data_IF_619555166248
#
_entry.id   IF_619555166248
#
_cell.length_a   1.000
_cell.length_b   1.000
_cell.length_c   1.000
_cell.angle_alpha   90.00
_cell.angle_beta   90.00
_cell.angle_gamma   90.00
#
_symmetry.space_group_name_H-M   'P 1'
#
loop_
_entity.id
_entity.type
_entity.pdbx_description
1 polymer ?
#
# COMPACT_ATOMS: atom_id res chain seq x y z
N UNK A 1 7.26 -23.06 -8.36
CA UNK A 1 7.85 -21.78 -8.05
C UNK A 1 6.46 -21.25 -7.28
N UNK A 2 6.48 -20.79 -6.13
CA UNK A 2 5.14 -20.61 -5.41
C UNK A 2 5.24 -19.13 -5.61
N UNK A 3 4.32 -18.64 -6.06
CA UNK A 3 3.46 -16.78 -5.88
C UNK A 3 2.68 -17.35 -4.91
N UNK A 4 2.45 -17.60 -3.93
CA UNK A 4 1.10 -17.36 -3.12
C UNK A 4 1.06 -16.33 -2.73
N UNK A 5 0.20 -15.26 -3.50
CA UNK A 5 -0.70 -14.61 -3.29
C UNK A 5 -1.92 -14.92 -2.43
N UNK A 6 -2.51 -14.67 -1.31
CA UNK A 6 -2.97 -14.83 -0.10
C UNK A 6 -4.61 -15.08 -1.34
N UNK A 7 -4.65 -16.19 -1.61
CA UNK A 7 -6.17 -16.54 -2.18
C UNK A 7 -7.11 -16.88 -1.20
N UNK A 8 -7.55 -15.75 -1.15
CA UNK A 8 -9.03 -16.23 -0.08
C UNK A 8 -9.90 -17.01 -0.38
N UNK A 9 -9.68 -18.33 -0.52
CA UNK A 9 -10.89 -19.51 -0.84
C UNK A 9 -12.33 -19.23 -0.60
N UNK A 10 -12.66 -18.31 -1.79
CA UNK A 10 -14.17 -18.29 -1.89
C UNK A 10 -15.01 -19.59 -1.96
N UNK A 11 -14.76 -20.54 -1.57
CA UNK A 11 -15.79 -21.63 -1.47
C UNK A 11 -16.59 -21.00 -0.86
N UNK A 12 -17.61 -21.12 -1.69
CA UNK A 12 -18.98 -20.85 -1.84
C UNK A 12 -19.78 -22.10 -2.68
N UNK A 13 -20.52 -23.06 -2.40
CA UNK A 13 -21.15 -23.92 -2.53
C UNK A 13 -22.02 -23.58 -3.55
N UNK A 14 -22.91 -22.58 -2.78
CA UNK A 14 -24.10 -21.54 -4.00
C UNK A 14 -23.42 -21.09 -5.28
N UNK A 15 -22.09 -21.09 -5.38
CA UNK A 15 -21.39 -20.55 -6.58
C UNK A 15 -21.11 -21.53 -7.58
N UNK A 16 -20.73 -23.05 -6.83
CA UNK A 16 -20.07 -23.89 -7.46
C UNK A 16 -21.99 -24.84 -7.88
N UNK A 17 -22.96 -24.68 -7.44
CA UNK A 17 -24.42 -24.80 -7.77
C UNK A 17 -24.66 -23.98 -9.00
N UNK A 18 -24.22 -22.60 -9.11
CA UNK A 18 -24.74 -22.10 -10.04
C UNK A 18 -24.01 -22.95 -11.81
N UNK A 19 -22.65 -23.33 -11.99
CA UNK A 19 -22.29 -23.79 -12.66
C UNK A 19 -23.24 -25.13 -13.17
N UNK A 20 -23.90 -25.75 -12.62
CA UNK A 20 -24.97 -26.97 -12.82
C UNK A 20 -26.14 -25.94 -13.60
N UNK A 21 -26.75 -24.92 -12.99
CA UNK A 21 -27.82 -24.61 -13.74
C UNK A 21 -27.74 -23.78 -15.01
N UNK A 22 -25.93 -23.17 -15.15
CA UNK A 22 -25.90 -22.75 -16.63
C UNK A 22 -26.12 -23.22 -18.09
N UNK A 23 -26.54 -22.50 -19.28
CA UNK A 23 -26.71 -23.22 -20.24
C UNK A 23 -25.27 -23.27 -21.11
N UNK A 24 -25.18 -24.01 -22.01
CA UNK A 24 -23.73 -24.46 -22.32
C UNK A 24 -23.36 -23.14 -22.96
N UNK A 25 -23.85 -22.41 -23.75
CA UNK A 25 -23.54 -20.89 -24.10
C UNK A 25 -23.15 -19.75 -23.28
N UNK A 26 -23.65 -19.73 -21.81
CA UNK A 26 -23.47 -19.00 -20.62
C UNK A 26 -22.13 -19.49 -20.23
N UNK A 27 -22.09 -21.30 -19.97
CA UNK A 27 -21.08 -21.50 -19.65
C UNK A 27 -19.63 -20.93 -20.47
N UNK A 28 -19.78 -20.83 -21.53
CA UNK A 28 -18.68 -19.65 -22.99
C UNK A 28 -18.64 -18.54 -22.17
N UNK A 29 -19.51 -18.03 -21.71
CA UNK A 29 -19.26 -16.56 -21.88
C UNK A 29 -18.91 -16.26 -20.12
N UNK A 30 -19.40 -17.04 -19.32
CA UNK A 30 -18.96 -17.16 -17.50
C UNK A 30 -17.68 -18.54 -17.47
N UNK A 31 -16.41 -18.79 -18.00
CA UNK A 31 -15.41 -19.25 -17.60
C UNK A 31 -14.94 -19.76 -16.86
N UNK A 32 -15.57 -18.31 -15.42
CA UNK A 32 -15.10 -18.46 -14.16
C UNK A 32 -15.79 -19.95 -13.30
N UNK A 33 -16.35 -20.70 -13.63
CA UNK A 33 -17.19 -21.72 -13.25
C UNK A 33 -16.04 -23.15 -13.40
N UNK A 34 -15.07 -22.67 -14.52
CA UNK A 34 -14.05 -23.72 -14.75
C UNK A 34 -13.07 -23.86 -14.03
N UNK A 35 -12.37 -23.95 -12.76
CA UNK A 35 -11.46 -24.04 -12.43
C UNK A 35 -10.48 -24.46 -12.91
N UNK A 36 -10.17 -24.89 -13.90
CA UNK A 36 -8.73 -24.98 -14.79
C UNK A 36 -8.72 -24.11 -15.99
N UNK A 37 -9.70 -22.99 -16.17
CA UNK A 37 -9.35 -22.16 -17.58
C UNK A 37 -9.12 -20.77 -17.14
N UNK A 38 -9.32 -19.96 -16.27
CA UNK A 38 -9.58 -18.79 -15.50
C UNK A 38 -8.88 -18.57 -14.35
N UNK A 39 -7.62 -18.12 -14.28
CA UNK A 39 -7.61 -17.67 -13.32
C UNK A 39 -8.27 -16.99 -12.09
N UNK A 40 -9.39 -16.57 -11.24
CA UNK A 40 -10.11 -15.70 -10.65
C UNK A 40 -9.61 -14.10 -10.88
N UNK A 41 -7.94 -13.95 -10.43
CA UNK A 41 -7.55 -12.52 -10.98
C UNK A 41 -8.02 -11.73 -12.06
N UNK A 42 -7.91 -12.83 -13.25
CA UNK A 42 -8.37 -12.14 -14.53
C UNK A 42 -9.33 -11.29 -14.53
N UNK A 43 -10.64 -13.20 -14.12
CA UNK A 43 -12.05 -12.14 -14.15
C UNK A 43 -11.88 -11.39 -13.83
N UNK A 44 -12.01 -11.25 -11.87
CA UNK A 44 -11.96 -9.68 -11.52
C UNK A 44 -11.46 -8.26 -12.64
N UNK A 45 -10.32 -8.59 -12.81
CA UNK A 45 -9.57 -7.30 -13.84
C UNK A 45 -11.13 -7.16 -14.72
N UNK A 46 -11.13 -8.32 -15.48
CA UNK A 46 -12.20 -8.08 -16.63
C UNK A 46 -13.80 -7.57 -16.34
N UNK A 47 -13.76 -7.72 -15.25
CA UNK A 47 -15.22 -7.16 -14.73
C UNK A 47 -14.83 -5.82 -14.07
N UNK A 48 -13.95 -5.44 -13.47
CA UNK A 48 -13.44 -4.95 -13.16
C UNK A 48 -13.45 -3.45 -14.12
N UNK A 49 -12.68 -3.78 -15.11
CA UNK A 49 -12.76 -3.03 -16.51
C UNK A 49 -14.23 -3.17 -17.09
N UNK A 50 -15.24 -3.86 -17.55
CA UNK A 50 -16.55 -3.81 -17.80
C UNK A 50 -17.08 -2.82 -17.32
N UNK A 51 -17.04 -3.36 -15.63
CA UNK A 51 -17.85 -2.53 -14.58
C UNK A 51 -17.41 -0.18 -14.83
N UNK A 52 -16.16 -0.55 -15.17
CA UNK A 52 -16.14 0.53 -15.20
C UNK A 52 -16.37 1.99 -16.45
N UNK A 53 -15.91 0.74 -18.17
CA UNK A 53 -16.73 1.42 -19.59
C UNK A 53 -18.57 1.21 -19.02
N UNK A 54 -18.82 0.34 -18.67
CA UNK A 54 -20.63 -0.22 -19.06
C UNK A 54 -21.46 0.47 -17.63
N UNK A 55 -21.06 0.57 -16.67
CA UNK A 55 -21.81 1.21 -15.72
C UNK A 55 -21.59 2.84 -15.42
N UNK A 56 -20.05 3.06 -15.59
CA UNK A 56 -19.72 4.25 -14.97
C UNK A 56 -19.48 5.03 -16.18
N UNK A 57 -19.25 4.76 -17.06
CA UNK A 57 -19.38 5.30 -18.90
C UNK A 57 -17.61 6.31 -18.91
N UNK A 58 -16.86 5.59 -18.22
CA UNK A 58 -15.68 6.03 -18.07
C UNK A 58 -15.26 5.30 -19.11
N UNK A 59 -13.93 6.50 -20.16
CA UNK A 59 -12.47 5.66 -20.69
C UNK A 59 -11.71 4.98 -19.80
N UNK A 60 -11.32 3.71 -20.57
CA UNK A 60 -10.54 3.32 -20.06
C UNK A 60 -8.87 3.68 -20.39
N UNK A 61 -9.00 4.70 -20.97
CA UNK A 61 -7.61 5.95 -21.02
C UNK A 61 -7.38 6.53 -19.74
N UNK A 62 -8.18 6.70 -19.00
CA UNK A 62 -7.99 7.14 -17.54
C UNK A 62 -7.25 6.42 -16.57
N UNK A 63 -7.42 4.67 -16.52
CA UNK A 63 -6.51 3.99 -15.92
C UNK A 63 -5.00 4.24 -15.41
N UNK A 64 -4.23 4.86 -16.06
CA UNK A 64 -2.85 5.04 -16.35
C UNK A 64 -2.81 6.22 -15.60
N UNK A 65 -3.60 7.68 -15.50
CA UNK A 65 -3.92 8.45 -15.35
C UNK A 65 -3.90 8.54 -13.76
N UNK A 66 -5.28 7.81 -13.30
CA UNK A 66 -5.61 7.54 -11.75
C UNK A 66 -4.40 7.20 -11.13
N UNK A 67 -3.33 6.01 -11.95
CA UNK A 67 -2.36 5.18 -11.01
C UNK A 67 -1.26 6.21 -10.64
N UNK A 68 -0.71 6.94 -11.91
CA UNK A 68 0.09 7.98 -11.40
C UNK A 68 -0.03 9.33 -10.74
N UNK A 69 -1.80 10.00 -10.64
CA UNK A 69 -2.00 10.36 -9.54
C UNK A 69 -2.02 9.67 -7.95
N UNK A 70 -2.07 8.32 -8.01
CA UNK A 70 -2.34 7.55 -6.74
C UNK A 70 -0.57 7.52 -6.06
N UNK A 71 0.11 7.31 -6.98
CA UNK A 71 1.44 7.59 -6.78
C UNK A 71 2.15 8.88 -6.59
N UNK A 72 1.97 9.60 -6.92
CA UNK A 72 2.03 11.04 -6.68
C UNK A 72 1.57 11.66 -5.26
N UNK A 73 0.34 10.66 -5.03
CA UNK A 73 -0.47 11.71 -3.38
C UNK A 73 0.48 10.50 -2.70
N UNK A 74 0.73 9.04 -3.05
CA UNK A 74 0.99 8.37 -1.78
C UNK A 74 2.95 9.01 -1.42
N UNK A 75 3.52 9.51 -2.38
CA UNK A 75 4.42 10.16 -2.06
C UNK A 75 4.66 11.68 -1.51
N UNK A 76 3.51 12.39 -1.66
CA UNK A 76 3.18 13.81 -1.18
C UNK A 76 2.83 13.26 0.29
N UNK A 77 1.71 12.10 0.46
CA UNK A 77 1.46 11.96 2.38
C UNK A 77 2.81 12.07 2.83
N UNK A 78 3.83 10.68 2.47
CA UNK A 78 4.82 10.20 3.35
C UNK A 78 5.79 11.79 3.23
N UNK A 79 5.96 12.19 2.39
CA UNK A 79 6.41 13.76 2.40
C UNK A 79 5.94 14.66 3.59
N UNK A 80 5.04 14.43 3.46
CA UNK A 80 3.97 15.67 4.21
C UNK A 80 4.16 14.85 5.77
N UNK A 81 3.72 13.74 6.04
CA UNK A 81 4.24 13.07 7.42
C UNK A 81 5.40 13.23 7.89
N UNK A 82 6.78 12.82 6.87
CA UNK A 82 8.28 12.87 7.87
C UNK A 82 8.34 14.89 7.67
N UNK A 83 8.17 15.50 7.18
CA UNK A 83 8.12 16.86 7.34
C UNK A 83 7.39 17.49 8.24
N UNK A 84 6.01 16.83 8.77
CA UNK A 84 5.47 17.04 10.27
C UNK A 84 5.74 17.23 11.05
N UNK A 85 6.62 15.50 10.97
CA UNK A 85 7.50 15.09 12.05
C UNK A 85 8.79 16.23 13.04
N UNK A 86 9.32 16.19 11.67
CA UNK A 86 10.32 17.55 11.36
C UNK A 86 10.14 18.52 11.77
N UNK A 87 8.87 19.11 11.62
CA UNK A 87 8.34 20.26 12.40
C UNK A 87 8.23 20.61 13.57
N UNK A 88 7.27 19.38 14.10
CA UNK A 88 7.24 19.37 15.44
C UNK A 88 8.67 19.23 16.54
N UNK A 89 9.74 18.60 15.74
CA UNK A 89 11.00 18.27 16.44
C UNK A 89 11.95 19.75 16.69
N UNK A 90 11.18 20.57 15.09
CA UNK A 90 11.84 21.87 15.25
C UNK A 90 11.01 22.70 16.54
N UNK A 91 10.06 22.71 16.92
CA UNK A 91 9.37 23.20 17.53
C UNK A 91 9.77 22.67 18.87
N UNK A 92 9.66 21.48 19.07
CA UNK A 92 9.75 21.20 20.55
C UNK A 92 11.40 21.43 20.86
N UNK A 93 12.49 21.56 19.79
CA UNK A 93 14.00 22.41 20.22
C UNK A 93 13.84 24.04 20.71
N UNK A 94 12.72 24.46 20.29
CA UNK A 94 12.97 25.76 20.51
C UNK A 94 12.34 25.95 22.24
N UNK A 95 11.61 24.61 22.36
CA UNK A 95 11.13 25.12 24.07
C UNK A 95 12.42 24.68 24.95
N UNK A 96 12.91 25.69 25.80
CA UNK A 96 14.30 25.77 26.98
C UNK A 96 14.14 24.49 27.45
N UNK A 97 13.05 23.80 28.22
CA UNK A 97 13.28 22.26 28.79
C UNK A 97 14.03 21.40 28.43
N UNK A 98 13.51 20.51 26.74
CA UNK A 98 13.51 20.30 25.66
C UNK A 98 15.57 20.33 25.70
N UNK A 99 15.96 21.19 25.48
CA UNK A 99 17.25 21.78 25.19
C UNK A 99 18.41 21.56 26.62
N UNK A 100 17.49 21.40 27.77
CA UNK A 100 18.05 21.07 28.95
C UNK A 100 18.02 19.41 28.59
N UNK A 101 17.19 19.04 29.04
CA UNK A 101 17.35 17.12 28.44
C UNK A 101 18.25 16.97 27.84
N UNK A 102 18.24 17.44 26.49
CA UNK A 102 19.44 17.10 25.34
C UNK A 102 20.88 17.08 25.69
N UNK A 103 20.93 18.61 26.47
CA UNK A 103 22.31 18.81 27.09
C UNK A 103 22.63 17.57 28.59
N UNK A 104 21.80 17.28 28.98
CA UNK A 104 21.81 16.04 30.07
C UNK A 104 21.76 14.88 29.63
N UNK A 105 21.48 14.55 28.11
CA UNK A 105 21.66 13.47 27.71
C UNK A 105 23.13 13.03 26.95
N UNK A 106 23.66 14.39 26.09
CA UNK A 106 24.77 14.71 25.57
C UNK A 106 25.50 14.46 26.85
N UNK A 107 25.60 15.05 28.17
CA UNK A 107 26.51 14.84 28.77
C UNK A 107 26.59 13.53 29.62
N UNK A 108 25.31 12.71 29.63
CA UNK A 108 25.35 11.06 29.90
C UNK A 108 26.06 10.36 28.65
N UNK A 109 25.60 10.63 27.28
CA UNK A 109 26.62 10.09 26.14
C UNK A 109 28.14 10.43 26.67
N UNK A 110 28.92 11.31 26.56
CA UNK A 110 30.08 11.33 26.90
C UNK A 110 30.44 10.68 28.07
N UNK A 111 29.47 10.59 28.68
CA UNK A 111 30.58 9.88 29.88
C UNK A 111 30.72 8.17 29.92
N UNK A 112 29.94 7.67 28.70
CA UNK A 112 30.34 6.61 28.47
C UNK A 112 31.72 6.57 27.49
N UNK A 113 33.15 5.95 27.64
CA UNK A 113 33.97 6.25 27.38
C UNK A 113 34.54 5.41 25.89
N UNK A 114 33.22 4.94 25.59
CA UNK A 114 33.19 4.17 23.94
C UNK A 114 32.94 5.10 22.72
N UNK A 115 32.79 6.54 23.01
CA UNK A 115 32.13 7.40 22.24
C UNK A 115 32.52 8.50 22.48
N UNK A 116 33.65 9.22 23.33
CA UNK A 116 33.97 10.35 23.35
C UNK A 116 35.26 10.69 22.04
N UNK A 117 36.06 9.35 21.71
CA UNK A 117 36.86 9.66 20.36
C UNK A 117 36.42 10.20 19.26
N UNK A 118 34.87 10.32 18.91
CA UNK A 118 33.81 10.13 18.03
C UNK A 118 33.48 11.60 17.80
N UNK A 119 33.48 12.27 18.42
CA UNK A 119 32.82 13.28 18.86
C UNK A 119 34.22 14.78 18.85
N UNK A 120 35.21 14.32 19.37
CA UNK A 120 36.19 15.51 19.19
C UNK A 120 36.72 16.21 17.61
N UNK A 121 36.27 15.27 16.91
CA UNK A 121 36.70 15.24 15.36
C UNK A 121 35.84 16.68 14.36
N UNK A 122 35.20 17.19 15.18
CA UNK A 122 34.06 17.95 14.64
C UNK A 122 33.61 19.63 15.26
N UNK A 123 35.01 20.29 15.33
CA UNK A 123 35.32 20.95 16.24
C UNK A 123 36.15 21.69 15.11
#
# INVERSE_FOLDING_TARGET
MSVQFASGIFKSERFLAINSILTEEERKLFSMADPNKATIEEYLKRALLGTRQYCLKEDLSSLPRCRRKQKILYVVHKLCVYGFYFYIFYLLTYFTPVKIVYDYVMYCISLLPIIGPVLGKTS
#
